data_IF_724793258963
#
_entry.id   IF_724793258963
#
_cell.length_a   1.000
_cell.length_b   1.000
_cell.length_c   1.000
_cell.angle_alpha   90.00
_cell.angle_beta   90.00
_cell.angle_gamma   90.00
#
_symmetry.space_group_name_H-M   'P 1'
#
loop_
_entity.id
_entity.type
_entity.pdbx_description
1 polymer ?
#
# COMPACT_ATOMS: atom_id res chain seq x y z
N UNK A 1 3.80 -21.55 -11.04
CA UNK A 1 4.37 -20.76 -9.79
C UNK A 1 5.34 -20.26 -9.62
N UNK A 2 4.34 -18.92 -9.21
CA UNK A 2 5.24 -17.43 -9.36
C UNK A 2 6.77 -17.57 -8.58
N UNK A 3 7.55 -17.18 -8.92
CA UNK A 3 8.48 -16.61 -8.15
C UNK A 3 8.56 -14.96 -7.71
N UNK A 4 8.30 -15.63 -6.38
CA UNK A 4 8.30 -14.31 -5.11
C UNK A 4 9.46 -14.45 -4.64
N UNK A 5 9.97 -12.98 -4.19
CA UNK A 5 11.38 -12.46 -3.69
C UNK A 5 11.64 -13.26 -2.38
N UNK A 6 10.91 -14.25 -1.64
CA UNK A 6 10.61 -14.47 -0.61
C UNK A 6 11.50 -16.38 -0.82
N UNK A 7 11.78 -16.97 -2.18
CA UNK A 7 12.13 -18.10 -2.25
C UNK A 7 13.91 -18.63 -2.86
N UNK A 8 14.57 -17.33 -2.73
CA UNK A 8 15.37 -17.61 -2.99
C UNK A 8 16.77 -18.06 -1.86
N UNK A 9 17.13 -18.95 -1.64
CA UNK A 9 18.32 -19.52 -0.45
C UNK A 9 19.64 -19.22 -1.51
N UNK A 10 20.37 -18.07 -0.45
CA UNK A 10 20.97 -17.84 -1.44
C UNK A 10 22.59 -18.77 -0.22
N UNK A 11 23.57 -18.94 -0.84
CA UNK A 11 24.61 -19.79 -0.36
C UNK A 11 26.03 -19.01 0.22
N UNK A 12 26.61 -19.02 1.18
CA UNK A 12 26.74 -18.11 2.30
C UNK A 12 28.80 -18.55 1.33
N UNK A 13 29.44 -17.72 1.24
CA UNK A 13 30.47 -17.77 0.96
C UNK A 13 31.44 -16.53 1.67
N UNK A 14 32.35 -16.32 2.20
CA UNK A 14 32.63 -15.71 3.31
C UNK A 14 34.05 -14.90 3.55
N UNK A 15 34.05 -14.21 4.09
CA UNK A 15 35.40 -13.58 4.89
C UNK A 15 35.41 -11.82 4.25
N UNK A 16 35.07 -11.22 5.34
CA UNK A 16 35.83 -9.56 4.94
C UNK A 16 34.61 -8.29 5.16
N UNK A 17 34.63 -7.94 6.57
CA UNK A 17 33.53 -6.93 6.83
C UNK A 17 32.14 -7.51 7.12
N UNK A 18 31.46 -7.27 8.04
CA UNK A 18 30.53 -8.02 8.63
C UNK A 18 29.10 -7.43 7.31
N UNK A 19 28.12 -8.64 7.10
CA UNK A 19 27.35 -8.24 5.88
C UNK A 19 26.71 -6.64 6.28
N UNK A 20 26.42 -5.46 6.17
CA UNK A 20 25.96 -4.59 5.84
C UNK A 20 24.46 -5.29 5.68
N UNK A 21 23.64 -4.88 7.05
CA UNK A 21 22.29 -5.39 6.90
C UNK A 21 21.68 -5.40 6.05
N UNK A 22 20.43 -6.27 5.40
CA UNK A 22 19.50 -6.05 4.25
C UNK A 22 18.75 -4.93 5.35
N UNK A 23 18.74 -3.78 4.18
CA UNK A 23 17.79 -2.87 4.57
C UNK A 23 16.59 -2.70 4.47
N UNK A 24 15.91 -3.65 3.30
CA UNK A 24 14.67 -4.19 3.23
C UNK A 24 13.90 -4.37 3.77
N UNK A 25 14.78 -5.85 4.01
CA UNK A 25 14.62 -6.88 5.31
C UNK A 25 14.51 -6.06 6.67
N UNK A 26 15.59 -5.33 6.98
CA UNK A 26 15.20 -3.97 8.25
C UNK A 26 13.68 -3.07 8.73
N UNK A 27 13.62 -2.48 6.97
CA UNK A 27 12.38 -1.94 6.82
C UNK A 27 11.01 -2.89 7.00
N UNK A 28 11.14 -4.20 6.68
CA UNK A 28 10.00 -4.86 6.59
C UNK A 28 9.95 -5.01 8.17
N UNK A 29 10.98 -5.71 8.88
CA UNK A 29 11.06 -5.97 10.36
C UNK A 29 10.27 -4.99 10.66
N UNK A 30 11.06 -3.86 10.97
CA UNK A 30 10.68 -2.51 11.79
C UNK A 30 8.87 -1.86 11.44
N UNK A 31 8.35 -2.11 10.05
CA UNK A 31 7.07 -2.02 9.87
C UNK A 31 6.09 -2.89 10.27
N UNK A 32 6.49 -4.61 10.91
CA UNK A 32 5.68 -5.17 11.18
C UNK A 32 5.77 -5.30 12.88
N UNK A 33 6.94 -4.52 13.64
CA UNK A 33 6.96 -3.80 15.14
C UNK A 33 6.10 -2.92 15.50
N UNK A 34 6.10 -1.80 14.28
CA UNK A 34 5.50 -0.72 14.54
C UNK A 34 4.23 -0.89 14.44
N UNK A 35 3.50 -1.55 13.68
CA UNK A 35 2.28 -2.18 13.26
C UNK A 35 1.49 -3.02 14.52
N UNK A 36 2.41 -3.95 15.42
CA UNK A 36 2.02 -4.35 16.45
C UNK A 36 1.81 -3.59 17.50
N UNK A 37 2.53 -2.25 17.59
CA UNK A 37 2.67 -1.67 19.07
C UNK A 37 2.52 -0.45 18.75
N UNK A 38 2.27 0.33 17.75
CA UNK A 38 2.03 1.59 17.55
C UNK A 38 3.64 2.03 17.24
N UNK A 39 3.78 3.15 16.79
CA UNK A 39 4.64 4.30 16.85
C UNK A 39 5.55 4.49 18.11
N UNK A 40 4.58 5.00 19.03
CA UNK A 40 4.95 5.49 20.10
C UNK A 40 5.19 4.49 21.43
N UNK A 41 4.63 3.14 21.01
CA UNK A 41 4.93 2.01 22.04
C UNK A 41 6.20 1.32 21.43
N UNK A 42 6.95 1.51 20.37
CA UNK A 42 8.01 1.03 19.64
C UNK A 42 8.95 1.27 20.38
N UNK A 43 10.14 1.27 20.81
CA UNK A 43 11.74 1.62 21.42
C UNK A 43 12.53 1.46 20.70
N UNK A 44 13.47 2.27 20.45
CA UNK A 44 14.96 1.89 19.44
C UNK A 44 15.34 0.68 19.90
N UNK A 45 15.44 0.38 21.48
CA UNK A 45 15.97 -0.63 21.84
C UNK A 45 14.79 -2.38 20.81
N UNK A 46 13.87 -2.19 20.76
CA UNK A 46 13.18 -3.05 20.61
C UNK A 46 13.24 -3.24 18.83
N UNK A 47 13.39 -2.01 18.26
CA UNK A 47 13.88 -2.58 16.99
C UNK A 47 14.84 -2.81 16.37
N UNK A 48 16.13 -2.60 17.62
CA UNK A 48 17.56 -2.93 16.88
C UNK A 48 17.80 -4.14 17.44
N UNK A 49 16.70 -5.21 18.81
CA UNK A 49 16.90 -6.07 19.14
C UNK A 49 15.70 -7.02 17.93
N UNK A 50 14.46 -6.59 17.39
CA UNK A 50 14.34 -7.27 16.35
C UNK A 50 14.68 -7.46 14.97
N UNK A 51 14.88 -5.96 14.19
CA UNK A 51 16.32 -6.17 13.33
C UNK A 51 17.52 -6.69 13.08
N UNK A 52 18.28 -6.63 14.64
CA UNK A 52 19.04 -7.56 15.18
C UNK A 52 20.59 -6.77 14.36
N UNK A 53 20.39 -5.85 14.39
CA UNK A 53 21.53 -4.17 14.45
C UNK A 53 21.63 -3.52 15.75
N UNK A 54 23.09 -3.20 16.14
CA UNK A 54 23.71 -2.14 16.79
C UNK A 54 22.35 -0.64 16.97
N UNK A 55 22.42 0.02 17.69
CA UNK A 55 22.24 1.53 17.83
C UNK A 55 22.76 2.03 16.97
N UNK A 56 24.00 2.47 16.85
CA UNK A 56 24.65 2.84 16.32
C UNK A 56 24.40 2.40 14.58
N UNK A 57 24.20 0.79 14.06
CA UNK A 57 24.01 1.04 12.86
C UNK A 57 22.37 1.76 12.25
N UNK A 58 21.46 1.28 13.55
CA UNK A 58 20.08 1.83 12.85
C UNK A 58 20.33 3.52 12.72
N UNK A 59 20.66 4.02 13.85
CA UNK A 59 21.06 5.42 13.63
C UNK A 59 22.34 6.13 12.08
N UNK A 60 23.26 5.06 12.10
CA UNK A 60 23.57 5.45 10.82
C UNK A 60 23.31 5.08 9.17
N UNK A 61 21.75 4.18 9.51
CA UNK A 61 21.16 3.74 8.13
C UNK A 61 20.03 4.32 8.23
N UNK A 62 19.33 5.22 9.38
CA UNK A 62 18.13 5.32 9.13
C UNK A 62 17.86 6.80 10.10
N UNK A 63 18.92 7.45 10.27
CA UNK A 63 18.93 8.67 11.26
C UNK A 63 18.46 8.65 12.33
N UNK A 64 17.36 8.34 12.48
CA UNK A 64 16.44 7.82 13.72
C UNK A 64 15.63 7.02 13.64
N UNK A 65 14.43 6.63 14.91
CA UNK A 65 13.25 6.02 14.76
C UNK A 65 13.00 6.66 13.65
N UNK A 66 12.27 7.91 13.60
CA UNK A 66 11.32 8.36 13.11
C UNK A 66 12.02 8.42 11.02
N UNK A 67 13.11 8.87 11.02
CA UNK A 67 13.65 8.42 9.39
C UNK A 67 13.65 7.01 9.16
N UNK A 68 13.56 5.44 10.12
CA UNK A 68 13.08 4.55 10.05
C UNK A 68 11.53 4.27 9.47
N UNK A 69 10.69 4.82 10.50
CA UNK A 69 9.14 5.07 10.07
C UNK A 69 8.71 5.49 9.12
N UNK A 70 9.17 7.03 8.50
CA UNK A 70 8.70 7.56 7.25
C UNK A 70 9.41 6.14 6.36
N UNK A 71 10.73 6.20 6.14
CA UNK A 71 10.97 4.90 5.40
C UNK A 71 9.77 3.59 5.00
N UNK A 72 9.58 3.04 6.17
CA UNK A 72 8.85 2.08 6.41
C UNK A 72 6.80 2.56 6.03
N UNK A 73 7.09 3.77 5.92
CA UNK A 73 5.73 4.60 5.28
C UNK A 73 5.69 4.50 3.62
N UNK A 74 7.22 4.83 3.21
CA UNK A 74 7.75 5.35 2.14
C UNK A 74 7.36 3.52 1.30
N UNK A 75 7.96 2.97 1.76
CA UNK A 75 7.97 1.64 0.62
C UNK A 75 6.73 0.78 1.14
N UNK A 76 5.48 1.22 2.20
CA UNK A 76 4.48 0.97 1.84
C UNK A 76 3.18 1.76 0.87
N UNK A 77 3.41 2.87 0.96
CA UNK A 77 3.36 3.78 0.19
C UNK A 77 3.66 3.56 -2.13
N UNK A 78 4.53 2.68 -2.02
CA UNK A 78 4.99 2.62 -3.05
C UNK A 78 4.03 1.47 -3.38
N UNK A 79 3.79 0.14 -2.45
CA UNK A 79 3.09 -1.09 -3.14
C UNK A 79 1.63 -0.77 -3.58
N UNK A 80 0.75 0.62 -3.03
CA UNK A 80 -0.24 1.15 -3.38
C UNK A 80 0.42 1.53 -4.59
N UNK A 81 0.78 2.60 -4.63
CA UNK A 81 0.97 3.33 -6.30
C UNK A 81 1.50 2.15 -7.31
N UNK A 82 2.19 1.04 -7.02
CA UNK A 82 2.37 -0.04 -8.16
C UNK A 82 0.99 -0.72 -8.24
N UNK A 83 0.06 -0.91 -8.07
CA UNK A 83 -1.12 -1.07 -7.79
C UNK A 83 -2.01 -0.03 -8.73
N UNK A 84 -1.68 1.02 -8.28
CA UNK A 84 -2.39 1.80 -9.16
C UNK A 84 -1.51 1.61 -10.60
N UNK A 85 -0.42 1.64 -10.76
CA UNK A 85 -0.06 2.14 -12.14
C UNK A 85 0.16 0.75 -12.93
N UNK A 86 -0.05 -0.53 -12.41
CA UNK A 86 -0.41 -1.76 -13.28
C UNK A 86 -1.59 -1.61 -13.39
N UNK A 87 -2.22 -1.38 -12.79
CA UNK A 87 -4.02 -1.72 -12.86
C UNK A 87 -4.42 -0.46 -14.47
N UNK A 88 -3.48 1.00 -14.80
CA UNK A 88 -3.96 1.19 -15.18
C UNK A 88 -3.45 1.49 -16.76
N UNK A 89 -2.82 0.31 -16.79
CA UNK A 89 -1.93 0.18 -18.04
C UNK A 89 -3.04 -1.33 -18.51
N UNK A 90 -4.19 -2.00 -18.26
CA UNK A 90 -5.21 -2.70 -18.40
C UNK A 90 -5.23 -1.85 -19.85
N UNK A 91 -6.32 -2.92 -20.77
CA UNK A 91 -6.84 -2.80 -22.16
C UNK A 91 -8.01 -1.84 -21.92
N UNK A 92 -8.86 -2.04 -21.04
CA UNK A 92 -10.12 -1.49 -20.74
C UNK A 92 -10.32 -0.96 -19.69
N UNK A 93 -11.04 0.17 -18.96
CA UNK A 93 -11.32 0.82 -17.73
C UNK A 93 -12.38 -0.39 -16.87
N UNK A 94 -12.62 -0.67 -17.49
CA UNK A 94 -13.45 -2.03 -16.14
C UNK A 94 -12.71 -3.21 -15.96
N UNK A 95 -11.72 -3.42 -17.24
CA UNK A 95 -10.43 -4.47 -16.08
C UNK A 95 -9.70 -3.70 -15.57
N UNK A 96 -9.41 -2.04 -15.50
CA UNK A 96 -8.26 -1.50 -15.16
C UNK A 96 -9.24 -1.16 -13.13
N UNK A 97 -10.43 -0.93 -13.37
CA UNK A 97 -10.91 -0.28 -12.04
C UNK A 97 -10.88 -2.24 -11.81
N UNK A 98 -11.23 -2.65 -12.15
CA UNK A 98 -11.73 -4.56 -11.62
C UNK A 98 -10.30 -4.77 -10.83
N UNK A 99 -9.19 -4.72 -11.37
CA UNK A 99 -7.76 -4.97 -11.15
C UNK A 99 -6.94 -3.91 -10.04
N UNK A 100 -7.46 -2.91 -10.01
CA UNK A 100 -7.28 -1.83 -8.85
C UNK A 100 -8.40 -2.75 -7.58
N UNK A 101 -9.05 -2.78 -7.77
CA UNK A 101 -10.28 -2.97 -6.39
C UNK A 101 -9.89 -4.06 -5.87
N UNK A 102 -9.28 -5.10 -6.83
CA UNK A 102 -9.28 -7.08 -6.18
C UNK A 102 -7.54 -6.97 -5.84
N UNK A 103 -6.50 -6.10 -6.52
CA UNK A 103 -5.46 -5.87 -6.37
C UNK A 103 -5.57 -5.66 -4.69
N UNK A 104 -5.81 -4.35 -4.81
CA UNK A 104 -6.30 -3.90 -3.38
C UNK A 104 -6.90 -4.34 -1.98
N UNK A 105 -7.85 -4.84 -2.20
CA UNK A 105 -8.36 -5.77 -1.59
C UNK A 105 -6.86 -6.94 -0.80
N UNK A 106 -6.74 -7.70 -2.13
CA UNK A 106 -5.73 -8.69 -1.67
C UNK A 106 -4.53 -8.11 -0.90
N UNK A 107 -3.90 -7.01 -0.98
CA UNK A 107 -2.61 -6.17 -0.12
C UNK A 107 -3.27 -5.62 1.09
N UNK A 108 -4.97 -5.03 1.38
CA UNK A 108 -5.42 -5.02 2.43
C UNK A 108 -5.35 -6.36 3.47
N UNK A 109 -5.63 -7.43 2.62
CA UNK A 109 -6.21 -8.32 3.80
C UNK A 109 -4.65 -9.57 3.73
N UNK A 110 -3.50 -9.00 3.24
CA UNK A 110 -2.55 -9.77 3.58
C UNK A 110 -2.12 -10.46 5.06
N UNK A 111 -2.03 -11.70 5.58
CA UNK A 111 -1.77 -11.95 7.01
C UNK A 111 -1.00 -10.95 7.56
N UNK A 112 -1.58 -10.69 9.00
CA UNK A 112 -1.08 -9.78 10.02
C UNK A 112 0.07 -10.22 10.59
N UNK A 113 0.55 -11.12 10.70
CA UNK A 113 2.11 -11.22 10.96
C UNK A 113 3.17 -10.73 9.94
N UNK A 114 2.55 -10.75 8.54
CA UNK A 114 3.50 -10.63 7.19
C UNK A 114 2.94 -9.06 6.69
N UNK A 115 2.08 -8.56 7.21
CA UNK A 115 1.08 -7.46 6.39
C UNK A 115 0.58 -6.68 7.40
N UNK A 116 -0.16 -5.45 7.39
CA UNK A 116 -0.65 -5.09 8.39
C UNK A 116 -1.89 -3.69 8.02
N UNK A 117 -2.42 -4.66 7.36
CA UNK A 117 -3.75 -3.83 6.42
C UNK A 117 -3.61 -2.56 5.73
N UNK A 118 -4.19 -1.80 5.37
CA UNK A 118 -4.11 -0.37 4.76
C UNK A 118 -3.54 0.43 5.72
N UNK A 119 -2.08 0.61 5.80
CA UNK A 119 -1.53 1.97 6.21
C UNK A 119 -2.45 3.44 6.65
N UNK A 120 -3.33 3.38 5.72
CA UNK A 120 -4.21 4.98 5.93
C UNK A 120 -5.14 4.58 6.79
N UNK A 121 -5.60 3.61 6.83
CA UNK A 121 -6.64 3.06 8.00
C UNK A 121 -6.40 2.46 9.06
N UNK A 122 -4.59 2.74 9.28
CA UNK A 122 -3.84 1.71 10.69
C UNK A 122 -4.42 2.84 11.49
N UNK A 123 -4.18 2.06 12.85
CA UNK A 123 -4.10 2.78 14.23
C UNK A 123 -2.55 3.12 14.46
N UNK A 124 -1.54 2.66 13.63
CA UNK A 124 -0.05 3.73 13.97
C UNK A 124 -0.30 5.15 13.70
N UNK A 125 -1.04 5.43 12.06
CA UNK A 125 -0.69 6.46 11.76
C UNK A 125 -1.56 7.57 12.59
N UNK A 126 -2.29 6.77 13.26
CA UNK A 126 -2.79 7.65 14.64
C UNK A 126 -2.24 8.22 15.53
N UNK A 127 -0.93 7.33 16.34
CA UNK A 127 -0.49 7.07 16.87
C UNK A 127 1.00 8.16 16.60
N UNK A 128 1.24 8.63 15.62
CA UNK A 128 2.39 8.96 14.93
C UNK A 128 2.04 10.91 15.17
N UNK A 129 3.15 10.94 15.69
CA UNK A 129 3.30 13.20 16.16
C UNK A 129 3.23 13.54 14.88
N UNK A 130 2.58 14.55 15.00
CA UNK A 130 2.21 15.69 13.69
C UNK A 130 3.04 16.03 13.06
N UNK A 131 4.06 15.97 13.61
CA UNK A 131 5.78 16.89 13.25
C UNK A 131 6.26 15.76 11.92
N UNK A 132 5.38 14.75 12.12
CA UNK A 132 6.25 13.38 11.12
C UNK A 132 5.99 12.96 10.08
N UNK A 133 7.09 13.15 8.59
CA UNK A 133 6.32 13.68 7.45
C UNK A 133 5.77 12.31 6.77
N UNK A 134 5.77 11.11 7.56
CA UNK A 134 4.51 9.98 7.02
C UNK A 134 3.52 10.25 6.76
N UNK A 135 2.36 11.62 7.75
CA UNK A 135 1.26 12.05 6.70
C UNK A 135 0.44 12.69 5.33
N UNK A 136 2.27 13.44 5.10
CA UNK A 136 2.61 14.06 4.09
C UNK A 136 2.64 13.27 3.41
N UNK A 137 3.49 12.06 3.30
CA UNK A 137 4.19 10.80 1.96
C UNK A 137 3.11 10.02 1.36
N UNK A 138 1.86 10.17 3.06
CA UNK A 138 0.37 9.50 2.30
C UNK A 138 -0.34 10.27 1.49
N UNK A 139 -0.45 11.52 1.69
CA UNK A 139 -1.10 12.43 1.33
C UNK A 139 -0.46 12.55 0.19
N UNK A 140 1.04 12.71 -0.41
CA UNK A 140 1.34 12.94 -2.25
C UNK A 140 1.14 11.82 -2.73
N UNK A 141 1.18 10.49 -2.19
CA UNK A 141 1.14 9.22 -2.86
C UNK A 141 -1.01 8.88 -3.29
N UNK A 142 -1.44 9.51 -2.02
CA UNK A 142 -2.64 9.06 -2.34
C UNK A 142 -3.24 10.39 -4.10
N UNK A 143 -2.79 11.95 -3.89
CA UNK A 143 -2.99 12.47 -4.65
C UNK A 143 -2.16 11.59 -5.95
N UNK A 144 -1.44 11.45 -6.34
CA UNK A 144 -0.43 10.67 -7.16
C UNK A 144 -1.31 9.95 -7.96
N UNK A 145 -1.74 8.51 -6.69
CA UNK A 145 -2.66 7.49 -7.04
C UNK A 145 -4.02 8.07 -7.71
N UNK A 146 -4.47 9.36 -7.28
CA UNK A 146 -6.24 9.77 -7.80
C UNK A 146 -5.80 10.36 -9.20
N UNK A 147 -5.17 10.85 -9.41
CA UNK A 147 -4.24 11.32 -10.51
C UNK A 147 -4.35 10.64 -11.89
N UNK A 148 -3.57 9.29 -11.55
CA UNK A 148 -3.30 8.61 -12.39
C UNK A 148 -4.80 7.47 -12.98
N UNK A 149 -5.99 7.43 -12.16
CA UNK A 149 -7.08 7.06 -12.34
C UNK A 149 -7.90 8.24 -13.34
N UNK A 150 -7.33 9.49 -12.40
CA UNK A 150 -8.76 10.07 -13.66
C UNK A 150 -8.04 10.80 -14.54
N UNK A 151 -7.23 10.52 -15.23
CA UNK A 151 -6.35 10.65 -16.13
C UNK A 151 -6.49 9.17 -17.18
N UNK A 152 -6.97 8.29 -16.59
CA UNK A 152 -7.32 6.71 -17.19
C UNK A 152 -8.75 7.03 -17.44
N UNK A 153 -9.69 7.74 -16.54
CA UNK A 153 -10.96 7.64 -16.41
C UNK A 153 -11.11 8.78 -17.94
N UNK A 154 -10.21 9.93 -18.15
CA UNK A 154 -10.34 10.66 -19.21
C UNK A 154 -9.91 10.22 -20.43
N UNK A 155 -8.79 9.49 -20.37
CA UNK A 155 -8.68 8.76 -22.06
C UNK A 155 -10.01 7.28 -21.97
N UNK A 156 -10.71 7.05 -21.04
CA UNK A 156 -11.60 6.28 -21.63
C UNK A 156 -13.02 6.66 -22.41
N UNK A 157 -13.47 8.03 -21.48
CA UNK A 157 -14.64 8.93 -21.82
C UNK A 157 -14.11 8.82 -23.47
N UNK A 158 -12.94 9.56 -23.37
CA UNK A 158 -12.34 9.95 -25.08
C UNK A 158 -12.89 9.05 -26.01
N UNK A 159 -12.26 7.56 -25.51
CA UNK A 159 -12.00 6.39 -26.34
C UNK A 159 -13.63 5.83 -26.42
N UNK A 160 -14.70 6.59 -25.86
CA UNK A 160 -15.97 5.63 -25.80
C UNK A 160 -16.30 4.88 -25.07
N UNK A 161 -15.49 3.97 -24.38
CA UNK A 161 -15.88 3.57 -23.32
C UNK A 161 -16.72 3.39 -22.13
N UNK A 162 -16.06 4.85 -21.39
CA UNK A 162 -17.59 5.56 -21.13
C UNK A 162 -18.66 6.61 -21.66
N UNK A 163 -20.14 6.27 -21.31
CA UNK A 163 -20.73 7.38 -21.89
C UNK A 163 -20.39 8.59 -21.89
N UNK A 164 -19.99 9.26 -23.57
CA UNK A 164 -19.83 11.02 -23.18
C UNK A 164 -20.72 11.58 -22.33
N UNK A 165 -19.65 12.44 -22.04
CA UNK A 165 -20.43 14.05 -21.16
C UNK A 165 -20.62 13.12 -19.80
N UNK A 166 -19.94 12.45 -19.27
CA UNK A 166 -19.58 12.01 -17.53
C UNK A 166 -18.46 12.82 -17.39
N UNK A 167 -18.45 13.43 -15.80
CA UNK A 167 -17.70 13.67 -15.21
C UNK A 167 -16.65 12.75 -14.96
N UNK A 168 -15.60 13.24 -15.13
CA UNK A 168 -14.07 12.25 -14.79
C UNK A 168 -13.87 12.55 -13.54
N UNK A 169 -14.19 13.11 -12.73
CA UNK A 169 -13.87 14.13 -11.41
C UNK A 169 -14.77 12.98 -10.59
N UNK A 170 -16.11 13.17 -10.69
CA UNK A 170 -17.11 12.65 -10.24
C UNK A 170 -16.99 10.58 -10.08
N UNK A 171 -16.28 10.34 -11.43
CA UNK A 171 -16.04 8.81 -11.52
C UNK A 171 -15.08 8.27 -10.84
N UNK A 172 -13.72 9.26 -11.04
CA UNK A 172 -12.48 8.84 -10.06
C UNK A 172 -13.23 8.95 -8.45
N UNK A 173 -13.87 9.77 -8.16
CA UNK A 173 -14.49 10.23 -6.90
C UNK A 173 -15.16 9.12 -6.26
N UNK A 174 -16.36 8.58 -7.53
CA UNK A 174 -16.55 7.48 -6.78
C UNK A 174 -15.44 5.84 -6.37
N UNK A 175 -14.68 5.73 -7.56
CA UNK A 175 -14.01 4.95 -7.46
C UNK A 175 -12.95 4.62 -6.04
N UNK A 176 -12.53 6.13 -5.62
CA UNK A 176 -12.06 6.34 -4.73
C UNK A 176 -12.74 6.25 -3.30
N UNK A 177 -13.98 6.61 -3.34
CA UNK A 177 -14.73 6.03 -2.31
C UNK A 177 -15.23 4.77 -1.80
N UNK A 178 -15.13 3.60 -3.10
CA UNK A 178 -14.99 1.98 -2.72
C UNK A 178 -13.76 1.44 -2.29
N UNK A 179 -12.77 2.32 -2.76
CA UNK A 179 -11.26 2.07 -3.00
C UNK A 179 -11.34 1.97 -1.34
N UNK A 180 -11.56 3.20 -0.56
CA UNK A 180 -11.48 3.86 0.71
C UNK A 180 -11.98 3.15 1.93
N UNK A 181 -13.71 2.69 1.44
CA UNK A 181 -14.51 1.79 2.29
C UNK A 181 -13.61 0.57 2.34
N UNK A 182 -13.47 -0.01 1.01
CA UNK A 182 -12.71 -1.70 1.14
C UNK A 182 -11.50 -1.39 2.13
N UNK A 183 -10.42 -0.59 1.93
CA UNK A 183 -9.71 -0.37 2.64
C UNK A 183 -9.74 -0.23 4.87
N UNK A 184 -10.56 0.46 4.39
CA UNK A 184 -11.42 0.41 6.18
C UNK A 184 -12.25 -0.63 6.39
N UNK A 185 -13.31 -1.19 5.96
CA UNK A 185 -14.33 -2.77 6.27
C UNK A 185 -12.68 -3.55 6.62
N UNK A 186 -11.86 -4.19 5.76
CA UNK A 186 -10.41 -4.33 6.15
C UNK A 186 -9.83 -4.67 7.51
N UNK A 187 -9.27 -3.27 7.78
CA UNK A 187 -9.11 -2.98 8.90
C UNK A 187 -10.12 -3.67 10.01
N UNK A 188 -11.75 -3.33 10.20
CA UNK A 188 -12.61 -3.37 10.90
C UNK A 188 -13.01 -5.30 10.23
N UNK A 189 -11.98 -6.33 9.90
CA UNK A 189 -11.62 -7.54 9.98
C UNK A 189 -13.02 -8.20 9.16
N UNK A 190 -13.34 -7.58 8.10
CA UNK A 190 -14.27 -8.17 7.26
C UNK A 190 -13.28 -8.85 6.08
N UNK A 191 -14.10 -9.93 6.04
CA UNK A 191 -12.98 -11.29 5.30
C UNK A 191 -12.99 -10.89 3.64
N UNK A 192 -11.67 -11.66 3.47
CA UNK A 192 -11.39 -10.95 1.98
C UNK A 192 -12.28 -11.62 0.93
N UNK A 193 -12.70 -12.74 1.40
CA UNK A 193 -13.50 -12.89 0.19
C UNK A 193 -15.35 -12.34 0.15
N UNK A 194 -15.45 -11.44 1.10
CA UNK A 194 -16.32 -10.31 1.65
C UNK A 194 -16.18 -9.12 0.65
N UNK A 195 -14.69 -8.95 0.78
CA UNK A 195 -14.46 -7.91 0.40
C UNK A 195 -14.46 -7.61 -0.93
N UNK A 196 -13.59 -9.08 -1.79
CA UNK A 196 -13.78 -9.05 -3.11
C UNK A 196 -15.89 -9.04 -3.83
N UNK A 197 -16.27 -9.88 -3.18
CA UNK A 197 -17.51 -9.78 -3.13
C UNK A 197 -18.53 -8.04 -3.21
N UNK A 198 -17.74 -7.33 -2.52
CA UNK A 198 -18.33 -5.82 -2.51
C UNK A 198 -17.84 -5.15 -3.45
N UNK A 199 -16.15 -5.25 -4.00
CA UNK A 199 -15.99 -4.86 -5.63
C UNK A 199 -16.38 -5.64 -6.57
N UNK A 200 -16.60 -6.54 -6.59
CA UNK A 200 -17.11 -7.03 -8.03
C UNK A 200 -18.60 -6.84 -8.04
N UNK A 201 -19.29 -6.50 -7.48
CA UNK A 201 -20.88 -5.34 -6.49
C UNK A 201 -20.64 -4.42 -7.57
N UNK A 202 -19.60 -3.61 -6.79
CA UNK A 202 -19.41 -2.21 -6.89
C UNK A 202 -18.97 -1.67 -8.72
N UNK A 203 -18.04 -2.72 -9.30
CA UNK A 203 -18.07 -2.73 -10.83
C UNK A 203 -19.22 -3.42 -11.57
N UNK A 204 -19.73 -3.99 -11.13
CA UNK A 204 -21.53 -4.44 -12.28
C UNK A 204 -22.31 -3.23 -11.95
N UNK A 205 -22.48 -2.28 -10.88
CA UNK A 205 -22.98 -1.71 -10.65
C UNK A 205 -22.32 -0.26 -11.74
N UNK A 206 -21.24 0.06 -11.37
CA UNK A 206 -20.55 0.77 -12.25
C UNK A 206 -20.86 1.03 -13.73
N UNK A 207 -20.51 -0.23 -14.46
CA UNK A 207 -20.44 -0.14 -15.58
C UNK A 207 -22.02 -0.53 -16.23
N UNK A 208 -22.83 -1.00 -14.98
CA UNK A 208 -24.51 -1.11 -15.70
C UNK A 208 -24.54 0.32 -15.99
N UNK A 209 -24.23 1.73 -15.72
CA UNK A 209 -24.76 2.74 -15.46
C UNK A 209 -23.80 3.30 -16.63
N UNK A 210 -23.15 3.37 -16.99
CA UNK A 210 -21.52 3.89 -17.70
C UNK A 210 -21.58 3.23 -19.04
N UNK A 211 -21.14 2.03 -18.59
CA UNK A 211 -21.41 0.97 -20.16
C UNK A 211 -22.17 1.11 -21.80
N UNK A 212 -21.84 1.73 -22.70
CA UNK A 212 -22.47 1.31 -23.79
C UNK A 212 -22.79 0.29 -24.21
#
# INVERSE_FOLDING_TARGET
MEQTLYNEEVEANNRGRPPEFDRAQAVLEAARLFWRRGYSGTSTRDLTSTIGISTSSLYSAFDSKAGLFDETVGVYAQRYTAIYEKAMAAQSISVAVDGLLRSSVLEFTQPADSHPGCLITSAVMSDVPATQNARGDISTMLKKNEGLLRARIGTAIDEGEILGGTDADVVTGFVQANWHGLAAQSHHGVERNELLRIADFSQRAMWSTYSR
#
